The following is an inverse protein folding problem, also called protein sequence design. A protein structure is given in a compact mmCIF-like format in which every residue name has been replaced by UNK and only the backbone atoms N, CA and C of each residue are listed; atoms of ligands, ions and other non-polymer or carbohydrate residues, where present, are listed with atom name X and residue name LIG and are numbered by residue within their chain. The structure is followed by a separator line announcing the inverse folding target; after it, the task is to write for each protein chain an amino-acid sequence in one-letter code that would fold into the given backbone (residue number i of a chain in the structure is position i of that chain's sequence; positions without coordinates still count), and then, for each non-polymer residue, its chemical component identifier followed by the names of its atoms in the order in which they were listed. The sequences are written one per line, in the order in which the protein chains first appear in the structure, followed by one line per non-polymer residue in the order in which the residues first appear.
data_IF_252545606477
#
_entry.id   IF_252545606477
#
_cell.length_a   1.000
_cell.length_b   1.000
_cell.length_c   1.000
_cell.angle_alpha   90.00
_cell.angle_beta   90.00
_cell.angle_gamma   90.00
#
_symmetry.space_group_name_H-M   'P 1'
#
loop_
_entity.id
_entity.type
_entity.pdbx_description
1 polymer ?
#
# COMPACT_ATOMS: atom_id res chain seq x y z
N UNK A 1 -35.42 -11.74 -19.54
CA UNK A 1 -34.72 -10.57 -20.70
C UNK A 1 -35.48 -9.75 -20.32
N UNK A 2 -34.27 -8.55 -19.83
CA UNK A 2 -34.65 -6.97 -19.58
C UNK A 2 -34.36 -6.00 -20.81
N UNK A 3 -35.40 -5.48 -21.50
CA UNK A 3 -35.30 -4.20 -23.32
C UNK A 3 -34.55 -3.59 -22.24
N UNK A 4 -33.04 -3.27 -22.76
CA UNK A 4 -32.09 -2.07 -22.15
C UNK A 4 -32.81 -0.82 -23.41
N UNK A 5 -32.83 -0.17 -22.86
CA UNK A 5 -33.68 1.61 -23.30
C UNK A 5 -33.22 1.46 -24.99
N UNK A 6 -32.90 2.06 -26.11
CA UNK A 6 -32.01 2.18 -26.69
C UNK A 6 -31.86 3.86 -26.70
N UNK A 7 -32.29 4.31 -26.39
CA UNK A 7 -32.22 5.93 -25.38
C UNK A 7 -31.27 6.27 -24.89
N UNK A 8 -30.69 5.11 -23.81
CA UNK A 8 -29.92 5.24 -22.96
C UNK A 8 -28.31 4.71 -23.65
N UNK A 9 -28.88 3.71 -24.27
CA UNK A 9 -27.37 3.30 -24.89
C UNK A 9 -26.47 4.44 -25.86
N UNK A 10 -27.50 4.85 -27.03
CA UNK A 10 -27.38 5.94 -27.24
C UNK A 10 -26.73 7.41 -27.03
N UNK A 11 -27.49 7.19 -25.72
CA UNK A 11 -26.80 8.76 -24.73
C UNK A 11 -25.18 8.43 -24.22
N UNK A 12 -24.80 6.71 -23.66
CA UNK A 12 -23.45 6.72 -23.50
C UNK A 12 -22.39 6.63 -24.61
N UNK A 13 -23.06 6.66 -25.52
CA UNK A 13 -22.18 6.27 -26.97
C UNK A 13 -21.72 7.60 -27.27
N UNK A 14 -22.99 8.50 -27.97
CA UNK A 14 -22.86 9.89 -27.97
C UNK A 14 -21.34 10.47 -26.82
N UNK A 15 -21.95 10.55 -25.33
CA UNK A 15 -20.75 10.81 -24.49
C UNK A 15 -19.20 10.58 -24.96
N UNK A 16 -19.11 9.16 -24.59
CA UNK A 16 -17.82 8.58 -25.01
C UNK A 16 -17.21 9.07 -26.37
N UNK A 17 -17.59 9.47 -27.30
CA UNK A 17 -17.23 9.86 -28.64
C UNK A 17 -16.79 11.05 -28.60
N UNK A 18 -17.84 12.21 -27.92
CA UNK A 18 -17.27 13.26 -27.77
C UNK A 18 -16.08 13.80 -26.55
N UNK A 19 -15.75 12.58 -25.21
CA UNK A 19 -14.76 12.73 -24.89
C UNK A 19 -13.37 12.39 -25.30
N UNK A 20 -13.40 11.20 -26.14
CA UNK A 20 -12.34 10.63 -27.13
C UNK A 20 -11.69 11.42 -27.87
N UNK A 21 -13.04 12.01 -28.60
CA UNK A 21 -13.03 12.85 -29.48
C UNK A 21 -11.93 14.64 -29.57
N UNK A 22 -12.48 14.85 -28.25
CA UNK A 22 -12.02 16.23 -27.39
C UNK A 22 -10.92 16.25 -27.26
N UNK A 23 -10.27 14.50 -26.72
CA UNK A 23 -8.64 14.46 -26.12
C UNK A 23 -7.89 14.29 -27.36
N UNK A 24 -8.21 13.41 -28.72
CA UNK A 24 -7.65 13.30 -29.64
C UNK A 24 -7.53 14.61 -30.50
N UNK A 25 -7.98 15.69 -30.16
CA UNK A 25 -8.19 16.49 -31.27
C UNK A 25 -7.52 17.89 -30.38
N UNK A 26 -6.92 17.90 -29.30
CA UNK A 26 -5.83 18.20 -28.20
C UNK A 26 -4.76 17.96 -29.07
N UNK A 27 -4.43 16.74 -29.22
CA UNK A 27 -3.27 16.40 -29.07
C UNK A 27 -2.60 16.17 -31.41
N UNK A 28 -3.30 16.49 -32.09
CA UNK A 28 -2.82 16.67 -33.45
C UNK A 28 -4.08 17.94 -33.98
N UNK A 29 -2.99 19.27 -34.20
CA UNK A 29 -3.60 20.15 -34.98
C UNK A 29 -2.51 21.55 -34.59
N UNK A 30 -1.55 22.22 -35.00
CA UNK A 30 -1.49 23.25 -35.79
C UNK A 30 -0.42 23.25 -36.53
N UNK A 31 -0.27 23.45 -37.97
CA UNK A 31 0.92 23.31 -38.89
C UNK A 31 1.97 24.16 -38.96
N UNK A 32 3.13 23.35 -39.21
CA UNK A 32 4.33 24.63 -39.53
C UNK A 32 4.09 25.63 -41.08
N UNK A 33 4.62 26.89 -40.62
CA UNK A 33 4.48 27.74 -41.66
C UNK A 33 5.65 28.32 -41.52
N UNK A 34 6.71 28.35 -42.84
CA UNK A 34 7.69 28.65 -43.21
C UNK A 34 7.92 30.12 -44.02
N UNK A 35 7.99 31.14 -44.04
CA UNK A 35 8.16 32.17 -44.96
C UNK A 35 9.48 33.34 -43.88
N UNK A 36 9.89 34.60 -45.15
CA UNK A 36 10.96 34.60 -44.26
C UNK A 36 11.29 36.01 -43.80
N UNK A 37 12.44 36.02 -43.14
CA UNK A 37 12.74 37.27 -42.32
C UNK A 37 12.40 38.79 -42.64
N UNK A 38 12.21 39.97 -41.79
CA UNK A 38 12.75 40.41 -41.66
C UNK A 38 13.90 41.08 -40.18
N UNK A 39 15.15 41.77 -41.03
CA UNK A 39 16.25 41.99 -39.58
C UNK A 39 15.95 42.96 -38.59
N UNK A 40 15.48 43.24 -38.06
CA UNK A 40 16.22 44.21 -36.63
C UNK A 40 16.91 43.62 -35.54
N UNK A 41 18.05 44.46 -35.03
CA UNK A 41 19.11 44.18 -34.05
C UNK A 41 17.86 44.74 -32.90
N UNK A 42 18.51 44.13 -31.53
CA UNK A 42 19.04 44.70 -30.22
C UNK A 42 18.90 43.79 -29.49
N UNK A 43 19.49 43.81 -28.34
CA UNK A 43 19.98 43.73 -27.07
C UNK A 43 19.68 42.07 -26.70
N UNK A 44 20.75 41.11 -26.35
CA UNK A 44 20.78 40.41 -25.56
C UNK A 44 20.85 40.71 -24.09
N UNK A 45 19.67 40.35 -22.98
CA UNK A 45 19.77 40.45 -21.92
C UNK A 45 19.70 38.82 -21.54
N UNK A 46 20.67 38.36 -20.98
CA UNK A 46 21.19 36.90 -20.56
C UNK A 46 20.43 36.45 -19.63
N UNK A 47 19.14 36.38 -19.56
CA UNK A 47 18.72 35.93 -18.22
C UNK A 47 19.10 34.02 -18.47
N UNK A 48 20.18 33.74 -17.40
CA UNK A 48 20.70 32.70 -17.25
C UNK A 48 20.06 32.09 -16.29
N UNK A 49 18.64 31.49 -17.01
CA UNK A 49 18.16 30.40 -16.38
C UNK A 49 18.64 29.17 -15.59
N UNK A 50 19.77 28.99 -14.60
CA UNK A 50 20.21 27.84 -14.12
C UNK A 50 19.44 26.82 -14.37
N UNK A 51 18.58 26.35 -15.32
CA UNK A 51 18.12 24.74 -14.70
C UNK A 51 19.33 23.74 -14.56
N UNK A 52 19.64 23.83 -13.44
CA UNK A 52 19.90 22.62 -12.71
C UNK A 52 19.17 21.40 -12.76
N UNK A 53 19.28 20.66 -13.76
CA UNK A 53 18.37 19.02 -13.92
C UNK A 53 18.81 18.32 -12.60
N UNK A 54 17.67 18.79 -11.84
CA UNK A 54 17.37 18.09 -10.23
C UNK A 54 17.26 16.46 -11.06
N UNK A 55 18.55 15.74 -9.98
CA UNK A 55 18.07 13.79 -10.59
C UNK A 55 16.76 13.63 -9.66
N UNK A 56 15.50 12.58 -11.08
CA UNK A 56 14.46 12.29 -10.57
C UNK A 56 14.61 11.73 -9.01
N UNK A 57 13.69 11.87 -8.10
CA UNK A 57 13.15 11.22 -7.08
C UNK A 57 12.68 9.90 -7.38
N UNK A 58 12.49 8.64 -6.93
CA UNK A 58 12.79 7.77 -7.07
C UNK A 58 12.25 6.68 -6.16
N UNK A 59 10.51 6.15 -6.00
CA UNK A 59 9.48 5.65 -4.84
C UNK A 59 9.57 4.34 -5.05
N UNK A 60 10.27 3.13 -4.23
CA UNK A 60 9.97 1.80 -4.21
C UNK A 60 8.97 2.09 -2.69
N UNK A 61 7.82 1.19 -3.24
CA UNK A 61 6.65 1.29 -2.23
C UNK A 61 6.06 -0.25 -2.09
N UNK A 62 5.61 -0.58 -0.73
CA UNK A 62 4.98 -1.78 -0.81
C UNK A 62 3.21 -1.28 -2.01
N UNK A 63 3.33 -2.52 -3.08
CA UNK A 63 2.11 -2.97 -3.46
C UNK A 63 1.11 -1.78 -3.06
N UNK A 64 0.66 -2.48 -2.24
CA UNK A 64 -0.72 -1.88 -1.47
C UNK A 64 -0.88 -0.21 -1.56
N UNK A 65 0.19 0.62 -1.71
CA UNK A 65 0.35 2.03 -1.22
C UNK A 65 1.10 2.52 -2.41
N UNK A 66 0.72 2.00 -3.68
CA UNK A 66 1.11 2.94 -5.03
C UNK A 66 0.35 3.79 -5.41
N UNK A 67 -0.95 3.92 -5.44
CA UNK A 67 -1.27 5.05 -5.35
C UNK A 67 -1.41 6.01 -4.41
N UNK A 68 -0.72 5.82 -3.38
CA UNK A 68 -1.00 6.93 -1.76
C UNK A 68 0.96 7.60 -2.52
N UNK A 69 1.44 6.62 -2.92
CA UNK A 69 2.85 7.27 -2.85
C UNK A 69 2.76 8.38 -4.24
N UNK A 70 2.14 7.78 -5.58
CA UNK A 70 1.95 8.62 -6.50
C UNK A 70 1.29 9.76 -6.17
N UNK A 71 0.50 9.91 -5.33
CA UNK A 71 -0.01 11.64 -4.98
C UNK A 71 0.51 12.39 -4.17
N UNK A 72 0.96 11.34 -2.98
CA UNK A 72 2.34 12.11 -2.45
C UNK A 72 3.52 12.61 -3.45
N UNK A 73 4.02 11.81 -4.31
CA UNK A 73 4.93 12.12 -5.49
C UNK A 73 4.52 13.10 -6.24
N UNK A 74 3.60 13.08 -6.95
CA UNK A 74 3.04 14.29 -7.46
C UNK A 74 2.78 15.52 -6.89
N UNK A 75 2.49 15.68 -5.43
CA UNK A 75 2.52 16.68 -5.02
C UNK A 75 3.57 17.36 -4.67
N UNK A 76 4.37 16.64 -4.02
CA UNK A 76 5.77 17.00 -4.02
C UNK A 76 6.42 17.55 -5.04
N UNK A 77 6.83 17.25 -6.34
CA UNK A 77 6.75 17.12 -7.54
C UNK A 77 6.49 19.14 -7.72
N UNK A 78 4.80 19.03 -7.44
CA UNK A 78 4.51 20.27 -8.15
C UNK A 78 5.03 21.39 -6.67
N UNK A 79 5.23 20.86 -5.69
CA UNK A 79 5.70 22.11 -4.71
C UNK A 79 6.88 22.74 -4.81
N UNK A 80 8.04 21.20 -5.62
CA UNK A 80 9.20 21.75 -5.64
C UNK A 80 10.04 22.01 -6.54
N UNK A 81 9.40 21.38 -7.84
CA UNK A 81 9.72 21.38 -9.25
C UNK A 81 10.62 20.12 -9.56
N UNK A 82 10.99 19.34 -8.47
CA UNK A 82 11.48 17.80 -8.47
C UNK A 82 11.20 16.83 -9.11
N UNK A 83 11.46 16.24 -10.32
CA UNK A 83 10.61 15.13 -10.73
C UNK A 83 10.56 14.01 -10.12
N UNK A 84 9.51 13.19 -9.92
CA UNK A 84 8.72 12.10 -9.67
C UNK A 84 8.04 11.13 -9.91
N UNK A 85 9.13 10.08 -10.90
CA UNK A 85 8.43 8.91 -11.73
C UNK A 85 7.34 8.48 -11.05
N UNK A 86 6.92 7.50 -11.68
CA UNK A 86 6.03 6.29 -10.93
C UNK A 86 6.38 5.52 -9.96
N UNK A 87 5.89 5.22 -8.82
CA UNK A 87 6.29 4.56 -7.93
C UNK A 87 6.39 3.11 -8.03
N UNK A 88 7.72 2.60 -8.08
CA UNK A 88 7.74 1.00 -7.82
C UNK A 88 7.37 0.22 -7.24
N UNK A 89 6.00 -0.47 -7.22
CA UNK A 89 5.70 -1.38 -6.09
C UNK A 89 5.76 -2.83 -6.56
N UNK A 90 5.77 -3.50 -4.91
CA UNK A 90 6.25 -5.08 -4.51
C UNK A 90 5.56 -5.29 -3.59
N UNK A 91 5.89 -6.47 -2.59
CA UNK A 91 6.13 -7.00 -1.45
C UNK A 91 7.05 -6.35 -0.63
N UNK A 92 6.91 -5.50 0.40
CA UNK A 92 8.07 -4.87 1.25
C UNK A 92 9.29 -5.92 1.02
N UNK A 93 9.67 -6.87 1.83
CA UNK A 93 10.74 -7.97 1.93
C UNK A 93 10.87 -8.13 0.33
N UNK A 94 10.33 -8.24 -0.27
CA UNK A 94 10.85 -8.52 -1.67
C UNK A 94 11.62 -7.09 -2.41
N UNK A 95 10.92 -6.09 -2.18
CA UNK A 95 11.26 -4.94 -2.82
C UNK A 95 12.79 -4.46 -1.80
N UNK A 96 12.96 -4.65 -0.40
CA UNK A 96 14.19 -4.73 0.48
C UNK A 96 15.65 -5.35 -0.22
N UNK A 97 15.05 -6.59 -0.23
CA UNK A 97 15.98 -7.58 -0.86
C UNK A 97 16.49 -7.31 -1.99
N UNK A 98 15.52 -6.74 -3.32
CA UNK A 98 15.77 -6.25 -4.54
C UNK A 98 16.95 -4.97 -4.68
N UNK A 99 16.10 -4.40 -3.90
CA UNK A 99 17.43 -2.88 -3.12
C UNK A 99 18.58 -3.18 -2.66
N UNK A 100 18.49 -4.38 -2.12
CA UNK A 100 20.13 -4.64 -1.42
C UNK A 100 21.16 -5.83 -2.57
N UNK A 101 20.28 -6.38 -3.43
CA UNK A 101 20.73 -6.61 -4.37
C UNK A 101 21.43 -5.87 -5.26
N UNK A 102 20.84 -5.07 -5.91
CA UNK A 102 21.14 -4.29 -7.11
C UNK A 102 22.18 -3.28 -6.44
N UNK A 103 22.06 -2.66 -4.84
CA UNK A 103 22.97 -2.52 -4.26
C UNK A 103 23.58 -0.64 -5.29
N UNK A 104 24.01 -0.34 -5.60
CA UNK A 104 24.45 1.16 -6.02
C UNK A 104 23.58 1.28 -7.47
N UNK A 105 23.17 0.04 -8.25
CA UNK A 105 22.11 0.06 -9.47
C UNK A 105 21.00 0.50 -9.25
N UNK A 106 20.56 0.00 -7.85
CA UNK A 106 18.96 0.24 -7.16
C UNK A 106 18.37 1.75 -7.83
N UNK A 107 17.81 1.47 -8.32
CA UNK A 107 16.88 3.41 -8.79
C UNK A 107 15.95 3.70 -7.71
N UNK A 108 16.65 3.89 -6.53
CA UNK A 108 15.41 4.29 -5.59
C UNK A 108 16.34 5.30 -4.70
N UNK A 109 15.29 6.43 -3.99
CA UNK A 109 15.31 7.47 -3.43
C UNK A 109 14.71 7.26 -2.11
N UNK A 110 13.53 6.65 -1.86
CA UNK A 110 12.98 6.50 -1.01
C UNK A 110 12.11 5.12 -0.60
N UNK A 111 12.04 4.23 0.48
CA UNK A 111 11.79 3.06 0.40
C UNK A 111 10.55 2.95 1.48
N UNK A 112 9.26 2.72 1.00
CA UNK A 112 7.51 2.76 2.07
C UNK A 112 7.48 1.04 1.97
N UNK A 113 7.97 0.81 3.16
CA UNK A 113 7.97 -0.31 3.32
C UNK A 113 6.49 -0.18 4.54
N UNK A 114 5.23 -1.65 4.58
CA UNK A 114 4.70 -1.81 5.29
C UNK A 114 4.89 -2.70 6.43
N UNK A 115 6.38 -2.74 6.53
CA UNK A 115 6.48 -3.94 7.81
C UNK A 115 8.09 -2.92 8.47
N UNK A 116 8.45 -2.67 9.29
CA UNK A 116 9.57 -2.60 10.36
C UNK A 116 10.50 -2.97 10.16
N UNK A 117 10.40 -4.07 9.86
CA UNK A 117 11.74 -4.80 9.81
C UNK A 117 12.22 -5.29 8.18
N UNK A 118 11.22 -4.93 7.24
CA UNK A 118 11.53 -4.49 6.20
C UNK A 118 12.94 -3.42 5.58
N UNK A 119 13.15 -2.58 6.45
CA UNK A 119 14.29 -1.15 6.51
C UNK A 119 14.82 -1.72 7.38
N UNK A 120 15.44 -2.85 7.80
CA UNK A 120 16.32 -3.27 9.09
C UNK A 120 17.30 -4.14 7.91
N UNK A 121 18.50 -4.30 8.61
CA UNK A 121 19.46 -5.27 8.04
C UNK A 121 19.45 -6.52 7.46
N UNK A 122 18.29 -7.11 8.16
CA UNK A 122 18.18 -8.45 8.07
C UNK A 122 17.41 -8.58 6.11
N UNK A 123 16.97 -7.21 6.02
CA UNK A 123 16.57 -7.36 5.00
C UNK A 123 17.06 -6.18 3.86
N UNK A 124 17.40 -4.96 3.42
CA UNK A 124 18.34 -4.23 2.95
C UNK A 124 19.62 -4.11 3.34
N UNK A 125 20.18 -5.17 4.08
CA UNK A 125 21.75 -5.35 4.43
C UNK A 125 22.95 -4.17 4.86
N UNK A 126 23.58 -4.17 4.05
CA UNK A 126 24.23 -2.66 4.62
C UNK A 126 23.62 -1.66 4.10
N UNK A 127 22.90 -1.43 3.27
CA UNK A 127 22.15 0.08 2.77
C UNK A 127 20.44 0.00 3.91
N UNK A 128 20.83 -0.84 4.91
CA UNK A 128 19.47 -0.09 6.01
C UNK A 128 20.48 1.06 6.19
N UNK A 129 19.56 2.33 6.50
CA UNK A 129 19.58 3.50 7.31
C UNK A 129 20.19 3.21 8.73
N UNK A 130 19.28 2.68 9.20
CA UNK A 130 19.51 2.48 10.54
C UNK A 130 18.05 3.01 11.36
N UNK A 131 17.41 3.85 10.19
CA UNK A 131 16.67 4.48 10.73
C UNK A 131 14.76 3.89 9.83
N UNK A 132 13.82 4.11 10.18
CA UNK A 132 11.99 4.55 9.41
C UNK A 132 10.92 5.05 10.73
N UNK A 133 10.09 6.20 9.57
CA UNK A 133 9.19 6.63 10.26
C UNK A 133 7.77 6.03 9.60
N UNK A 134 6.91 5.77 10.47
CA UNK A 134 5.81 5.20 10.64
C UNK A 134 4.87 6.71 11.02
N UNK A 135 4.04 6.73 9.52
CA UNK A 135 3.43 8.02 9.17
C UNK A 135 2.23 7.74 8.76
N UNK A 136 1.44 6.83 8.82
CA UNK A 136 0.51 6.50 8.60
C UNK A 136 -0.04 5.24 9.27
N UNK A 137 -1.29 4.61 9.86
CA UNK A 137 -1.72 3.93 10.09
C UNK A 137 -3.00 3.14 8.92
N UNK A 138 -3.03 1.92 8.75
CA UNK A 138 -4.09 0.78 8.31
C UNK A 138 -4.21 -0.07 8.62
N UNK A 139 -5.12 -1.25 8.07
CA UNK A 139 -6.03 -1.93 8.49
C UNK A 139 -5.89 -3.44 7.70
N UNK A 140 -6.28 -4.66 8.17
CA UNK A 140 -6.31 -5.89 7.66
C UNK A 140 -7.73 -5.65 7.50
N UNK A 141 -8.30 -5.95 5.89
CA UNK A 141 -9.70 -6.28 6.07
C UNK A 141 -9.39 -7.56 4.66
N UNK A 142 -10.84 -7.99 4.40
CA UNK A 142 -11.16 -9.53 3.42
C UNK A 142 -11.98 -8.77 2.41
N UNK A 143 -11.34 -8.57 0.58
CA UNK A 143 -11.76 -7.67 -0.13
C UNK A 143 -12.61 -9.32 -1.00
N UNK A 144 -13.66 -8.35 -1.94
CA UNK A 144 -14.41 -9.70 -2.38
C UNK A 144 -14.97 -8.74 -3.48
N UNK A 145 -15.52 -9.49 -4.62
CA UNK A 145 -16.27 -8.53 -5.49
C UNK A 145 -17.62 -9.59 -5.44
N UNK A 146 -19.10 -8.69 -6.52
CA UNK A 146 -20.05 -9.77 -7.35
C UNK A 146 -20.00 -10.70 -7.74
N UNK A 147 -18.76 -11.15 -8.33
CA UNK A 147 -18.34 -12.11 -9.31
C UNK A 147 -17.69 -13.19 -8.63
N UNK A 148 -16.88 -12.78 -7.28
CA UNK A 148 -16.30 -13.40 -6.23
C UNK A 148 -16.81 -14.46 -5.43
N UNK A 149 -18.60 -13.77 -5.05
CA UNK A 149 -19.29 -14.27 -4.07
C UNK A 149 -20.43 -15.28 -5.32
N UNK A 150 -19.75 -16.10 -6.04
CA UNK A 150 -20.31 -17.08 -6.79
C UNK A 150 -20.43 -18.52 -6.50
N UNK A 151 -20.62 -19.15 -5.37
CA UNK A 151 -20.91 -19.97 -4.91
C UNK A 151 -21.34 -19.93 -3.05
N UNK A 152 -22.36 -20.81 -2.99
CA UNK A 152 -23.99 -20.71 -2.02
C UNK A 152 -22.50 -20.38 -0.47
N UNK A 153 -21.37 -20.64 -0.41
CA UNK A 153 -20.39 -21.05 0.65
C UNK A 153 -19.84 -19.46 0.87
N UNK A 154 -19.60 -18.73 -0.26
CA UNK A 154 -18.97 -17.45 -0.23
C UNK A 154 -20.38 -16.57 0.34
N UNK A 155 -21.84 -17.06 -0.27
CA UNK A 155 -22.56 -15.89 -0.04
C UNK A 155 -23.01 -16.42 1.55
N UNK A 156 -23.08 -17.46 2.36
CA UNK A 156 -23.04 -17.77 3.65
C UNK A 156 -21.83 -17.31 4.41
N UNK A 157 -20.92 -17.13 3.84
CA UNK A 157 -19.50 -16.15 4.60
C UNK A 157 -19.83 -14.88 5.17
N UNK A 158 -20.37 -14.25 3.44
CA UNK A 158 -20.86 -12.84 3.72
C UNK A 158 -21.82 -12.73 4.54
N UNK A 159 -22.95 -13.12 4.31
CA UNK A 159 -24.26 -12.93 5.84
C UNK A 159 -23.66 -13.55 7.05
N UNK A 160 -23.20 -14.07 7.25
CA UNK A 160 -22.11 -13.90 8.75
C UNK A 160 -21.14 -13.20 9.01
N UNK A 161 -20.19 -12.46 7.77
CA UNK A 161 -19.66 -11.21 7.98
C UNK A 161 -20.49 -10.39 8.34
N UNK A 162 -21.68 -9.54 7.54
CA UNK A 162 -22.64 -9.04 7.98
C UNK A 162 -23.50 -8.97 9.69
N UNK A 163 -23.64 -10.18 9.81
CA UNK A 163 -24.40 -10.29 11.23
C UNK A 163 -23.42 -9.75 11.95
N UNK A 164 -22.11 -10.12 12.06
CA UNK A 164 -21.24 -10.11 12.93
C UNK A 164 -20.67 -8.39 12.99
N UNK A 165 -20.68 -7.92 11.52
CA UNK A 165 -20.43 -6.08 11.56
C UNK A 165 -21.93 -5.60 11.94
N UNK A 166 -22.49 -5.99 12.48
CA UNK A 166 -24.08 -5.93 12.98
C UNK A 166 -24.44 -5.66 14.31
N UNK A 167 -23.39 -6.27 15.14
CA UNK A 167 -23.26 -6.98 16.46
C UNK A 167 -23.33 -8.00 16.88
N UNK A 168 -23.47 -8.93 16.08
CA UNK A 168 -23.85 -10.40 16.43
C UNK A 168 -22.34 -11.01 16.34
N UNK A 169 -21.27 -10.85 17.42
CA UNK A 169 -20.30 -11.11 17.92
C UNK A 169 -20.09 -12.96 17.21
N UNK A 170 -20.75 -13.49 17.46
CA UNK A 170 -20.79 -15.01 17.57
C UNK A 170 -20.79 -15.77 16.04
N UNK A 171 -20.79 -14.62 15.13
CA UNK A 171 -20.68 -15.18 13.55
C UNK A 171 -19.96 -15.25 13.59
N UNK A 172 -19.03 -14.16 13.69
CA UNK A 172 -17.36 -14.52 13.36
C UNK A 172 -16.81 -16.16 13.27
N UNK A 173 -16.66 -16.92 14.29
CA UNK A 173 -17.02 -17.87 14.45
C UNK A 173 -17.48 -19.10 13.39
N UNK A 174 -18.49 -18.86 12.44
CA UNK A 174 -19.03 -18.78 11.47
C UNK A 174 -18.43 -18.38 10.19
N UNK A 175 -18.25 -16.95 10.36
CA UNK A 175 -17.21 -16.45 9.34
C UNK A 175 -16.08 -17.49 9.37
N UNK A 176 -15.41 -17.04 9.80
CA UNK A 176 -13.96 -17.92 9.67
C UNK A 176 -14.18 -19.67 9.56
N UNK A 177 -14.77 -20.44 10.46
CA UNK A 177 -15.17 -21.43 9.74
C UNK A 177 -15.44 -21.97 8.88
N UNK A 178 -16.16 -21.03 7.38
CA UNK A 178 -16.66 -21.08 6.68
C UNK A 178 -14.89 -20.83 5.26
N UNK A 179 -14.32 -19.90 5.92
CA UNK A 179 -13.21 -19.30 5.18
C UNK A 179 -11.86 -19.95 5.19
N UNK A 180 -11.92 -20.77 6.43
CA UNK A 180 -10.50 -21.87 6.23
C UNK A 180 -11.14 -22.83 6.12
N UNK A 181 -12.17 -23.41 5.27
CA UNK A 181 -13.05 -25.07 5.53
C UNK A 181 -12.72 -25.36 4.08
N UNK A 182 -11.75 -24.32 3.17
CA UNK A 182 -11.37 -25.09 1.69
C UNK A 182 -12.79 -25.37 1.05
N UNK A 183 -13.59 -24.75 1.17
CA UNK A 183 -15.18 -24.73 -0.05
C UNK A 183 -15.17 -23.39 -0.15
N UNK A 184 -14.44 -22.13 0.11
CA UNK A 184 -13.87 -21.60 -0.77
C UNK A 184 -12.55 -21.01 -1.15
N UNK A 185 -12.30 -20.32 -1.97
CA UNK A 185 -10.94 -20.12 -2.11
C UNK A 185 -10.19 -18.52 -1.64
N UNK A 186 -9.44 -18.58 -0.69
CA UNK A 186 -8.66 -17.39 -0.56
C UNK A 186 -7.72 -17.03 -0.82
N UNK A 187 -7.66 -16.05 -1.19
CA UNK A 187 -6.15 -15.20 -1.51
C UNK A 187 -5.42 -15.01 -0.22
N UNK A 188 -4.36 -15.47 0.12
CA UNK A 188 -3.11 -14.91 1.07
C UNK A 188 -2.03 -14.69 0.23
N UNK A 189 -1.04 -13.56 0.24
CA UNK A 189 0.32 -13.46 -0.17
C UNK A 189 1.28 -14.22 0.77
N UNK A 190 2.44 -14.34 -0.53
CA UNK A 190 3.32 -15.34 0.07
C UNK A 190 4.09 -14.65 1.44
N UNK A 191 3.64 -14.66 2.56
CA UNK A 191 4.55 -14.64 3.62
C UNK A 191 6.03 -13.90 3.67
N UNK A 192 7.19 -14.14 3.01
CA UNK A 192 8.13 -14.03 2.71
C UNK A 192 8.88 -12.68 2.33
N UNK A 193 7.72 -12.72 0.79
CA UNK A 193 7.97 -11.71 0.13
C UNK A 193 6.87 -10.32 0.48
N UNK A 194 5.38 -10.29 0.95
CA UNK A 194 4.68 -9.69 1.27
C UNK A 194 4.21 -9.26 2.62
N UNK A 195 4.28 -8.83 3.59
CA UNK A 195 3.78 -8.25 5.18
C UNK A 195 2.09 -8.97 5.30
N UNK A 196 1.16 -8.54 4.05
CA UNK A 196 0.02 -9.01 4.00
C UNK A 196 -0.27 -10.64 3.89
N UNK A 197 0.51 -11.08 3.94
CA UNK A 197 0.69 -12.69 3.82
C UNK A 197 0.84 -12.91 5.67
N UNK A 198 1.81 -12.52 6.24
CA UNK A 198 2.25 -13.17 7.37
C UNK A 198 1.09 -12.79 8.53
N UNK A 199 0.08 -11.36 8.13
CA UNK A 199 -0.85 -10.81 8.99
C UNK A 199 -1.91 -11.51 8.84
N UNK A 200 -2.54 -11.98 7.55
CA UNK A 200 -3.24 -12.73 7.31
C UNK A 200 -3.54 -14.33 7.69
N UNK A 201 -1.88 -14.61 8.05
CA UNK A 201 -1.95 -16.10 9.18
C UNK A 201 -2.06 -15.43 10.19
N UNK A 202 -1.51 -14.26 11.12
CA UNK A 202 -2.03 -13.66 12.68
C UNK A 202 -2.97 -13.76 12.58
N UNK A 203 -4.03 -12.93 11.60
CA UNK A 203 -5.67 -12.81 12.00
C UNK A 203 -6.22 -13.63 11.96
N UNK A 204 -5.46 -14.83 11.34
CA UNK A 204 -6.36 -16.44 11.44
C UNK A 204 -6.21 -17.07 12.58
N UNK A 205 -4.98 -16.76 13.47
CA UNK A 205 -4.87 -17.16 14.87
C UNK A 205 -5.80 -15.88 15.98
N UNK A 206 -5.37 -15.00 15.29
CA UNK A 206 -6.82 -14.11 16.30
C UNK A 206 -7.75 -14.14 16.39
N UNK A 207 -8.23 -14.59 15.16
CA UNK A 207 -9.70 -15.23 15.11
C UNK A 207 -10.12 -16.60 15.74
N UNK A 208 -9.07 -16.98 16.20
CA UNK A 208 -9.22 -18.78 16.61
C UNK A 208 -9.20 -18.37 17.85
N UNK A 209 -8.36 -17.33 19.19
CA UNK A 209 -8.06 -17.31 19.87
C UNK A 209 -9.32 -16.22 20.26
N UNK A 210 -9.73 -14.88 19.92
CA UNK A 210 -11.10 -14.44 20.14
C UNK A 210 -12.42 -15.21 19.87
N UNK A 211 -12.62 -16.03 19.02
CA UNK A 211 -14.40 -16.55 18.63
C UNK A 211 -13.64 -18.57 19.01
N UNK A 212 -12.94 -19.61 18.62
CA UNK A 212 -12.78 -20.56 18.83
C UNK A 212 -12.42 -20.67 20.28
N UNK A 213 -12.02 -20.35 21.39
CA UNK A 213 -11.57 -20.48 22.60
C UNK A 213 -10.25 -21.63 22.19
N UNK A 214 -9.31 -21.50 20.46
CA UNK A 214 -8.53 -22.53 20.25
C UNK A 214 -8.06 -21.31 19.07
N UNK A 215 -7.04 -20.87 19.44
CA UNK A 215 -5.70 -20.29 18.51
C UNK A 215 -5.13 -20.62 17.14
N UNK A 216 -5.27 -21.96 17.43
CA UNK A 216 -4.61 -22.19 15.96
C UNK A 216 -6.21 -23.20 14.98
N UNK A 217 -6.98 -22.97 15.31
CA UNK A 217 -8.34 -23.63 14.90
C UNK A 217 -8.59 -23.33 13.61
N UNK A 218 -8.78 -22.42 12.91
CA UNK A 218 -8.57 -21.51 11.85
C UNK A 218 -7.28 -21.34 10.93
N UNK A 219 -6.17 -21.15 11.73
CA UNK A 219 -4.88 -21.42 10.88
C UNK A 219 -4.52 -22.80 10.52
N UNK A 220 -4.81 -23.69 11.69
CA UNK A 220 -4.57 -25.36 10.57
C UNK A 220 -5.41 -25.58 9.86
N UNK A 221 -6.57 -25.12 10.06
CA UNK A 221 -7.68 -25.57 8.80
C UNK A 221 -7.44 -25.06 7.23
N UNK A 222 -6.70 -23.89 7.61
CA UNK A 222 -6.38 -22.96 6.25
C UNK A 222 -5.65 -23.68 5.61
N UNK A 223 -4.48 -24.23 6.72
CA UNK A 223 -3.40 -24.62 6.24
C UNK A 223 -3.41 -26.16 5.60
N UNK A 224 -4.27 -26.84 5.75
CA UNK A 224 -4.02 -28.20 5.67
C UNK A 224 -5.31 -28.39 4.47
N UNK A 225 -6.34 -27.06 4.38
CA UNK A 225 -6.98 -26.98 3.32
C UNK A 225 -6.33 -26.88 1.69
N UNK A 226 -7.60 -26.78 0.83
CA UNK A 226 -6.74 -26.47 -0.70
C UNK A 226 -7.46 -25.23 -1.10
N UNK A 227 -7.95 -24.28 -0.17
CA UNK A 227 -8.86 -23.48 -0.42
C UNK A 227 -7.80 -21.95 -0.70
N UNK A 228 -6.52 -22.04 0.34
CA UNK A 228 -5.67 -21.01 -0.15
C UNK A 228 -5.25 -21.20 -1.55
N UNK A 229 -5.00 -19.90 -1.95
CA UNK A 229 -4.32 -19.52 -2.99
C UNK A 229 -3.64 -18.02 -2.87
N UNK A 230 -2.07 -18.66 -3.35
CA UNK A 230 -0.92 -17.85 -3.16
C UNK A 230 -0.41 -17.09 -4.19
N UNK A 231 0.02 -16.06 -4.30
CA UNK A 231 1.13 -14.95 -4.77
C UNK A 231 1.84 -14.14 -4.27
N UNK A 232 3.17 -13.67 -5.14
CA UNK A 232 3.98 -13.13 -4.64
C UNK A 232 3.36 -12.05 -3.70
N UNK A 233 2.47 -11.52 -3.93
CA UNK A 233 2.06 -9.98 -3.29
C UNK A 233 0.24 -9.82 -3.55
N UNK A 234 -0.14 -9.08 -2.49
CA UNK A 234 -1.59 -9.44 -2.52
C UNK A 234 -2.38 -8.71 -3.75
N UNK A 235 -1.88 -7.67 -4.84
CA UNK A 235 -2.09 -6.80 -5.59
C UNK A 235 -2.10 -8.28 -6.69
N UNK A 236 -1.36 -8.91 -7.05
CA UNK A 236 -1.32 -10.40 -7.93
C UNK A 236 -2.67 -10.80 -7.58
N UNK A 237 -3.23 -10.99 -6.70
CA UNK A 237 -4.62 -11.95 -6.33
C UNK A 237 -5.83 -10.97 -6.84
N UNK A 238 -5.39 -9.95 -7.12
CA UNK A 238 -6.89 -8.97 -6.98
C UNK A 238 -7.40 -9.49 -8.50
N UNK A 239 -6.81 -9.45 -9.59
CA UNK A 239 -7.78 -10.21 -10.85
C UNK A 239 -7.99 -11.79 -10.30
N UNK A 240 -7.69 -12.70 -10.16
CA UNK A 240 -7.77 -13.86 -9.76
C UNK A 240 -9.36 -13.35 -8.96
N UNK A 241 -9.50 -12.33 -7.59
CA UNK A 241 -11.12 -11.91 -6.96
C UNK A 241 -11.78 -11.84 -8.03
N UNK A 242 -11.56 -10.51 -8.82
CA UNK A 242 -12.52 -9.80 -9.69
C UNK A 242 -13.14 -11.13 -11.02
N UNK A 243 -12.67 -11.52 -11.60
CA UNK A 243 -12.60 -12.90 -12.03
C UNK A 243 -13.42 -13.71 -11.51
N UNK A 244 -13.50 -13.90 -10.14
CA UNK A 244 -14.13 -15.15 -9.37
C UNK A 244 -13.72 -16.31 -9.47
N UNK A 245 -12.41 -16.21 -9.56
CA UNK A 245 -11.63 -17.80 -9.33
C UNK A 245 -11.01 -17.77 -8.16
N UNK A 246 -10.68 -16.36 -7.09
CA UNK A 246 -11.34 -16.93 -5.82
C UNK A 246 -12.16 -16.08 -5.37
N UNK A 247 -12.60 -16.40 -3.86
CA UNK A 247 -13.62 -15.75 -3.43
C UNK A 247 -13.39 -14.71 -2.84
N UNK A 248 -12.65 -14.58 -1.29
CA UNK A 248 -12.35 -13.84 -1.07
C UNK A 248 -10.28 -13.83 -0.93
N UNK A 249 -10.10 -11.96 -0.45
CA UNK A 249 -8.56 -12.14 -0.46
C UNK A 249 -8.35 -11.03 0.70
N UNK A 250 -7.44 -11.79 1.59
CA UNK A 250 -6.73 -10.68 2.56
C UNK A 250 -5.68 -9.71 2.06
N UNK A 251 -6.20 -8.60 2.28
CA UNK A 251 -5.47 -7.14 1.68
C UNK A 251 -6.25 -6.04 2.50
N UNK A 252 -4.73 -4.94 2.97
CA UNK A 252 -5.17 -3.97 3.26
C UNK A 252 -6.48 -2.96 3.05
N UNK A 253 -7.37 -2.54 4.10
CA UNK A 253 -8.35 -1.60 3.24
C UNK A 253 -7.93 -0.61 3.03
N UNK A 254 -7.07 0.02 2.94
CA UNK A 254 -6.60 1.10 1.72
C UNK A 254 -6.90 0.81 0.42
N UNK A 255 -6.30 -0.15 0.18
CA UNK A 255 -5.85 -1.22 -1.09
C UNK A 255 -7.17 -1.29 -1.63
N UNK A 256 -7.84 -2.17 -0.73
CA UNK A 256 -9.20 -2.43 -1.04
C UNK A 256 -10.55 -1.33 -1.90
N UNK A 257 -10.07 0.04 -1.15
CA UNK A 257 -10.82 1.26 -1.49
C UNK A 257 -10.29 1.91 -2.92
N UNK A 258 -9.08 1.67 -2.79
CA UNK A 258 -7.91 2.02 -4.12
C UNK A 258 -8.29 1.18 -5.83
N UNK A 259 -8.64 0.16 -5.27
CA UNK A 259 -8.74 -0.39 -6.50
C UNK A 259 -10.93 -0.58 -6.54
N UNK A 260 -11.71 -0.39 -5.74
CA UNK A 260 -12.53 -0.20 -5.71
C UNK A 260 -13.51 -1.54 -5.22
N UNK A 261 -12.54 -2.09 -4.66
CA UNK A 261 -12.91 -3.66 -4.23
C UNK A 261 -14.22 -3.66 -3.13
N UNK A 262 -15.20 -4.33 -2.63
CA UNK A 262 -16.12 -4.37 -1.67
C UNK A 262 -15.01 -5.21 -0.60
N UNK A 263 -15.59 -5.22 0.77
CA UNK A 263 -14.24 -5.47 1.51
C UNK A 263 -15.40 -5.60 2.98
N UNK A 264 -14.87 -7.00 3.70
CA UNK A 264 -15.46 -7.48 5.17
C UNK A 264 -14.66 -6.09 5.83
N UNK A 265 -15.23 -5.39 7.10
CA UNK A 265 -14.72 -4.69 8.31
C UNK A 265 -14.52 -5.64 9.30
N UNK A 266 -12.96 -6.07 9.57
CA UNK A 266 -12.70 -6.67 10.61
C UNK A 266 -12.25 -6.32 11.89
N UNK A 267 -12.66 -6.50 12.85
CA UNK A 267 -12.95 -5.79 14.18
C UNK A 267 -11.30 -5.73 14.79
N UNK A 268 -11.36 -4.60 15.49
CA UNK A 268 -10.07 -4.04 15.90
C UNK A 268 -9.14 -5.34 16.13
N UNK A 269 -9.67 -6.27 17.49
CA UNK A 269 -8.95 -6.91 18.21
C UNK A 269 -8.31 -8.20 16.81
N UNK A 270 -8.30 -8.37 15.72
CA UNK A 270 -8.07 -9.04 15.10
C UNK A 270 -7.63 -8.43 13.34
N UNK A 271 -7.91 -7.18 13.51
CA UNK A 271 -7.31 -6.58 12.07
C UNK A 271 -6.15 -5.77 11.73
N UNK A 272 -5.22 -6.26 13.38
CA UNK A 272 -4.03 -5.47 13.51
C UNK A 272 -4.06 -3.69 13.05
N UNK A 273 -5.06 -2.86 12.57
CA UNK A 273 -4.99 -1.41 12.83
C UNK A 273 -5.05 -0.79 13.62
N UNK A 274 -5.56 -1.14 14.70
CA UNK A 274 -5.99 -0.41 16.13
C UNK A 274 -4.39 -0.07 16.94
N UNK A 275 -3.57 0.92 17.39
CA UNK A 275 -2.12 0.67 18.20
C UNK A 275 -2.91 0.48 20.01
N UNK A 276 -3.97 0.39 20.01
CA UNK A 276 -4.61 0.23 21.71
C UNK A 276 -4.59 -1.24 21.62
N UNK A 277 -4.66 -2.04 20.75
CA UNK A 277 -4.42 -3.70 20.91
C UNK A 277 -3.28 -3.95 20.59
N UNK A 278 -2.15 -2.85 20.83
CA UNK A 278 -0.68 -3.71 20.29
C UNK A 278 -0.37 -4.60 20.98
N UNK A 279 -0.19 -4.73 22.48
CA UNK A 279 -0.27 -5.66 23.09
C UNK A 279 -0.87 -6.68 22.74
N UNK A 280 -1.92 -7.02 22.33
CA UNK A 280 -2.74 -8.04 22.24
C UNK A 280 -1.58 -9.00 21.01
N UNK A 281 -1.77 -7.55 19.46
CA UNK A 281 -1.15 -8.53 18.26
C UNK A 281 0.12 -9.04 19.01
N UNK A 282 1.36 -8.42 19.66
CA UNK A 282 2.46 -8.95 19.91
C UNK A 282 2.19 -10.10 20.58
N UNK A 283 1.68 -10.69 21.13
CA UNK A 283 1.22 -12.14 21.64
C UNK A 283 1.42 -13.22 20.40
N UNK A 284 1.34 -13.32 19.00
CA UNK A 284 0.92 -13.87 18.03
C UNK A 284 1.96 -13.29 17.34
N UNK A 285 2.51 -14.57 16.55
CA UNK A 285 4.06 -14.67 15.82
C UNK A 285 3.35 -15.52 14.36
N UNK A 286 4.47 -15.41 13.64
CA UNK A 286 4.41 -15.98 12.44
C UNK A 286 6.02 -16.22 12.11
N UNK A 287 6.41 -17.54 11.73
CA UNK A 287 7.78 -17.80 11.65
C UNK A 287 8.16 -18.01 9.98
N UNK A 288 8.93 -16.96 9.39
CA UNK A 288 9.38 -16.42 7.94
C UNK A 288 10.71 -17.00 8.33
N UNK A 289 10.58 -17.52 6.54
CA UNK A 289 12.39 -17.50 6.58
C UNK A 289 13.87 -17.06 7.08
N UNK A 290 13.04 -15.97 7.45
CA UNK A 290 14.44 -14.74 7.78
C UNK A 290 14.30 -14.94 9.45
N UNK A 291 13.27 -16.01 10.20
CA UNK A 291 13.22 -15.33 11.34
C UNK A 291 11.40 -15.46 12.27
N UNK A 292 11.19 -15.34 13.20
CA UNK A 292 9.59 -15.04 13.60
C UNK A 292 9.60 -13.39 13.40
N UNK A 293 8.36 -13.26 12.99
CA UNK A 293 7.80 -11.69 13.40
C UNK A 293 6.41 -11.84 14.15
N UNK A 294 6.48 -10.69 14.08
CA UNK A 294 5.46 -10.52 15.65
C UNK A 294 4.44 -9.78 15.22
N UNK A 295 2.67 -9.99 15.74
CA UNK A 295 1.80 -9.00 15.22
C UNK A 295 1.73 -7.47 15.87
N UNK A 296 1.62 -6.76 15.16
CA UNK A 296 2.08 -5.18 15.31
C UNK A 296 1.12 -4.20 14.99
N UNK A 297 0.35 -3.03 15.35
CA UNK A 297 -0.33 -2.10 14.72
C UNK A 297 0.07 -2.18 12.96
N UNK A 298 -0.68 -2.07 11.62
CA UNK A 298 -0.27 -2.01 10.47
C UNK A 298 0.38 -0.63 10.43
N UNK A 299 1.54 0.05 10.27
CA UNK A 299 1.92 1.25 9.39
C UNK A 299 2.30 1.07 8.25
N UNK A 300 2.41 2.37 7.51
CA UNK A 300 3.43 1.98 6.41
C UNK A 300 4.48 3.57 7.09
N UNK A 301 5.22 2.71 6.97
CA UNK A 301 7.09 3.72 7.12
C UNK A 301 7.62 4.52 6.05
N UNK A 302 8.34 4.94 6.26
CA UNK A 302 9.37 5.82 5.18
C UNK A 302 10.63 5.71 5.27
N UNK A 303 11.74 5.11 5.14
CA UNK A 303 13.23 5.23 5.09
C UNK A 303 14.08 5.58 3.45
N UNK A 304 15.39 6.43 4.01
CA UNK A 304 16.19 6.84 2.76
C UNK A 304 17.39 5.54 2.69
N UNK A 305 17.39 4.43 2.32
CA UNK A 305 18.29 3.43 1.63
C UNK A 305 19.30 4.33 1.78
N UNK A 306 20.61 3.58 2.13
CA UNK A 306 22.18 4.15 2.26
C UNK A 306 22.67 4.44 0.84
N UNK A 307 22.06 3.31 -0.17
CA UNK A 307 22.06 3.91 -1.73
C UNK A 307 21.19 4.48 -2.46
N UNK A 308 20.74 5.39 -1.83
CA UNK A 308 20.02 6.09 -2.26
C UNK A 308 20.51 7.26 -3.08
N UNK A 309 20.04 7.47 -4.81
CA UNK A 309 20.86 8.48 -6.00
C UNK A 309 20.39 10.21 -5.87
N UNK A 310 19.58 10.14 -4.54
CA UNK A 310 19.45 11.42 -3.94
C UNK A 310 19.52 11.96 -2.58
N UNK A 311 20.12 11.79 -1.83
CA UNK A 311 19.58 11.67 -0.48
C UNK A 311 19.45 13.15 -0.14
N UNK A 312 19.51 13.80 -0.52
CA UNK A 312 19.26 15.85 -0.37
C UNK A 312 17.86 15.68 -0.53
N UNK A 313 17.47 15.50 -1.70
CA UNK A 313 16.03 15.61 -2.29
C UNK A 313 15.09 13.81 -1.51
N UNK A 314 15.93 12.91 -1.36
CA UNK A 314 14.91 11.98 -0.65
C UNK A 314 14.81 12.95 1.20
N UNK A 315 15.58 13.18 1.68
CA UNK A 315 14.88 14.15 2.93
C UNK A 315 14.37 14.90 2.55
N UNK A 316 14.30 15.95 1.99
CA UNK A 316 13.36 16.55 1.45
C UNK A 316 11.84 16.24 1.04
N UNK A 317 11.13 14.66 0.72
CA UNK A 317 10.50 14.43 0.33
C UNK A 317 9.73 13.93 1.76
N UNK A 318 10.77 13.35 2.77
CA UNK A 318 10.39 12.64 3.59
C UNK A 318 9.65 13.69 4.36
N UNK A 319 10.34 15.16 4.98
CA UNK A 319 10.04 15.88 5.81
C UNK A 319 8.56 16.46 5.36
N UNK A 320 8.73 16.77 3.56
CA UNK A 320 7.25 16.47 2.82
C UNK A 320 6.12 15.81 3.35
N UNK A 321 6.54 14.27 3.24
CA UNK A 321 5.24 13.35 3.91
C UNK A 321 5.12 13.73 5.21
N UNK A 322 6.09 13.87 6.01
CA UNK A 322 5.43 14.08 7.79
C UNK A 322 4.55 15.21 7.71
N UNK A 323 5.15 16.28 6.56
CA UNK A 323 4.18 17.69 6.88
C UNK A 323 2.79 17.44 6.33
N UNK A 324 2.59 16.76 5.13
CA UNK A 324 1.61 16.75 4.45
C UNK A 324 0.79 14.96 4.46
N UNK A 325 1.16 14.27 5.54
CA UNK A 325 0.47 13.16 5.79
C UNK A 325 -1.51 13.10 6.07
N UNK A 326 -1.83 14.13 6.46
CA UNK A 326 -2.77 14.22 6.99
C UNK A 326 -4.10 14.27 5.86
N UNK A 327 -3.31 14.46 4.43
CA UNK A 327 -4.09 14.51 3.54
C UNK A 327 -3.94 12.63 2.91
N UNK A 328 -3.88 11.71 3.33
CA UNK A 328 -3.84 10.77 3.15
C UNK A 328 -5.11 10.14 3.76
N UNK A 329 -5.53 10.82 4.49
CA UNK A 329 -7.38 10.01 4.97
C UNK A 329 -8.28 10.02 4.12
N UNK A 330 -8.35 10.58 2.89
CA UNK A 330 -8.75 10.49 1.70
C UNK A 330 -9.08 8.75 1.50
N UNK A 331 -7.78 8.12 1.33
CA UNK A 331 -7.54 6.86 1.04
C UNK A 331 -7.89 5.97 1.63
N UNK A 332 -8.70 6.22 3.11
CA UNK A 332 -9.41 5.82 4.67
C UNK A 332 -7.54 4.83 5.31
N UNK A 333 -6.28 6.04 5.30
CA UNK A 333 -5.90 5.52 6.20
C UNK A 333 -6.08 6.27 6.94
N UNK A 334 -4.98 5.85 8.60
CA UNK A 334 -5.08 6.90 9.59
C UNK A 334 -4.02 7.77 9.79
N UNK A 335 -3.85 8.68 9.60
CA UNK A 335 -2.47 9.38 9.58
C UNK A 335 -2.32 9.74 11.25
N UNK A 336 -0.96 9.19 11.42
CA UNK A 336 -0.09 9.42 12.39
C UNK A 336 0.12 11.06 12.78
N UNK A 337 0.29 11.44 14.03
CA UNK A 337 0.35 12.93 14.38
C UNK A 337 0.20 12.79 15.79
N UNK A 338 1.46 13.29 16.52
CA UNK A 338 3.29 12.84 15.60
C UNK A 338 3.36 11.56 14.88
N UNK A 339 4.17 11.58 14.29
CA UNK A 339 4.67 10.56 13.57
C UNK A 339 5.05 9.23 14.07
N UNK A 340 5.83 8.45 14.17
CA UNK A 340 6.23 7.58 14.90
C UNK A 340 8.11 7.19 14.40
N UNK A 341 8.97 7.59 14.67
CA UNK A 341 10.71 7.44 14.53
C UNK A 341 11.09 6.32 15.33
N UNK A 342 11.48 4.66 14.73
CA UNK A 342 12.34 3.87 15.00
C UNK A 342 13.89 4.02 14.63
N UNK A 343 14.76 3.98 15.27
CA UNK A 343 15.93 4.07 15.05
C UNK A 343 17.07 2.86 16.05
N UNK A 344 17.69 2.66 15.24
CA UNK A 344 19.06 1.77 15.91
C UNK A 344 20.48 2.80 15.73
N UNK A 345 20.73 3.76 15.13
CA UNK A 345 21.60 4.60 14.87
C UNK A 345 21.33 6.71 14.81
N UNK A 346 22.29 7.08 14.80
CA UNK A 346 22.01 8.58 14.80
C UNK A 346 21.46 9.10 13.47
N UNK A 347 19.87 9.89 13.53
CA UNK A 347 19.13 10.02 12.27
C UNK A 347 20.08 11.80 11.33
N UNK A 348 19.68 11.79 10.37
CA UNK A 348 20.10 12.88 9.60
C UNK A 348 19.58 14.08 10.29
N UNK A 349 20.11 15.15 10.18
CA UNK A 349 19.86 16.64 11.35
C UNK A 349 18.37 16.92 10.74
N UNK A 350 17.65 16.80 9.61
CA UNK A 350 16.65 16.83 9.17
C UNK A 350 15.70 16.17 9.91
N UNK A 351 15.86 14.95 10.12
CA UNK A 351 14.71 14.06 11.04
C UNK A 351 15.25 14.22 12.08
N UNK A 352 15.95 15.01 12.98
CA UNK A 352 16.65 15.18 14.68
C UNK A 352 15.72 16.38 14.29
N UNK A 353 15.57 17.35 13.40
CA UNK A 353 14.95 18.10 13.46
C UNK A 353 13.03 18.00 13.58
N UNK A 354 12.90 17.24 12.76
CA UNK A 354 11.66 16.51 13.16
C UNK A 354 11.05 16.36 14.39
N UNK A 355 12.56 15.69 15.36
CA UNK A 355 11.64 15.48 16.72
C UNK A 355 11.81 16.15 17.51
N UNK A 356 12.76 17.63 17.44
CA UNK A 356 12.49 19.09 18.26
C UNK A 356 11.34 19.53 18.15
N UNK A 357 11.14 19.37 16.77
CA UNK A 357 9.80 20.49 16.58
C UNK A 357 8.05 19.50 17.13
N UNK A 358 8.29 18.34 17.86
CA UNK A 358 7.09 17.65 18.12
C UNK A 358 6.32 17.19 16.96
N UNK A 359 7.00 16.80 15.81
CA UNK A 359 6.26 15.95 14.75
C UNK A 359 6.36 14.94 14.41
N UNK A 360 7.93 14.66 15.22
CA UNK A 360 7.87 12.92 15.75
C UNK A 360 7.71 12.64 17.23
N UNK A 361 7.69 11.54 17.68
CA UNK A 361 7.90 11.18 18.65
C UNK A 361 8.85 9.58 18.52
N UNK A 362 9.17 9.16 19.54
CA UNK A 362 10.47 7.80 19.82
C UNK A 362 9.28 6.71 19.88
N UNK A 363 9.63 5.80 18.67
CA UNK A 363 8.80 4.52 18.63
C UNK A 363 9.64 3.19 19.17
N UNK A 364 11.02 3.53 19.48
CA UNK A 364 12.06 2.53 19.72
C UNK A 364 12.94 1.74 19.11
N UNK A 365 13.82 0.89 19.23
CA UNK A 365 14.73 0.25 18.12
C UNK A 365 14.17 0.39 16.65
N UNK A 366 14.56 0.33 15.86
CA UNK A 366 14.52 -0.18 14.54
C UNK A 366 14.71 -1.88 14.29
#
# INVERSE_FOLDING_TARGET
MIALNKGLVIGIVVLVIIVVGVLAYVEIGMPKHVTPSPTTNTTTTTTTTTTTSQTPLYIWVADAYTAEAQYLGSSFQNATGITVPTPKGGGSFGLAREIASEGPNAQVSVFLPVALSAASPSYLGNYSSGWAIAFVADQLTIAYTNSSINNPYAQEALNYAKEAEAGNTSAWYNFFQILSSGKVKVGISDPNTDPAGFRAWITLELAGYEYANNTFLFYNEMLNNKGNVTASNAAELVSPLEAGQINFLFIYKSAAIAKGLEYIQLPNQINQGDPSYSSLYSKFEYNLSTGPVYGSPIYLFITVPKNANNQAEALEFVTYVIENSQSLSKFGLLPLSPAILFNSTAVPPQIASLLSQGKLVEGGTL
#
